data_IF_734954028132
#
_entry.id   IF_734954028132
#
_cell.length_a   1.000
_cell.length_b   1.000
_cell.length_c   1.000
_cell.angle_alpha   90.00
_cell.angle_beta   90.00
_cell.angle_gamma   90.00
#
_symmetry.space_group_name_H-M   'P 1'
#
loop_
_entity.id
_entity.type
_entity.pdbx_description
1 polymer ?
#
# COMPACT_ATOMS: atom_id res chain seq x y z
N UNK A 1 11.91 -7.01 8.04
CA UNK A 1 11.44 -6.10 6.76
C UNK A 1 12.30 -5.36 7.16
N UNK A 2 12.87 -4.33 5.96
CA UNK A 2 13.80 -3.32 6.07
C UNK A 2 12.54 -1.77 5.78
N UNK A 3 13.40 -0.62 6.42
CA UNK A 3 12.90 0.46 6.86
C UNK A 3 13.96 1.44 6.13
N UNK A 4 13.49 2.10 4.44
CA UNK A 4 14.30 3.20 4.18
C UNK A 4 13.25 4.36 4.02
N UNK A 5 14.59 5.11 4.46
CA UNK A 5 14.29 7.14 4.43
C UNK A 5 15.02 7.86 2.88
N UNK A 6 13.84 8.11 2.30
CA UNK A 6 14.25 9.34 1.47
C UNK A 6 15.01 10.97 2.10
N UNK A 7 16.59 10.06 2.64
CA UNK A 7 17.15 11.40 2.84
C UNK A 7 18.26 11.95 2.66
N UNK A 8 18.76 12.84 2.49
CA UNK A 8 20.22 13.00 1.80
C UNK A 8 21.52 13.12 3.32
N UNK A 9 21.84 12.17 2.97
CA UNK A 9 22.77 11.83 4.01
C UNK A 9 24.34 11.70 3.20
N UNK A 10 25.48 11.70 4.12
CA UNK A 10 26.63 11.10 3.55
C UNK A 10 26.58 9.32 3.68
N UNK A 11 25.75 8.86 4.28
CA UNK A 11 25.70 7.29 4.22
C UNK A 11 24.66 6.73 2.99
N UNK A 12 23.90 7.84 2.79
CA UNK A 12 22.50 7.50 1.63
C UNK A 12 23.00 6.90 0.07
N UNK A 13 22.52 5.94 0.06
CA UNK A 13 23.11 4.93 -1.00
C UNK A 13 22.09 5.22 -2.12
N UNK A 14 22.21 4.41 -3.61
CA UNK A 14 21.39 5.21 -4.69
C UNK A 14 20.01 4.52 -4.49
N UNK A 15 18.87 5.03 -4.40
CA UNK A 15 17.56 4.07 -4.66
C UNK A 15 17.75 2.97 -5.60
N UNK A 16 18.33 2.86 -6.42
CA UNK A 16 18.73 1.78 -7.26
C UNK A 16 19.29 0.39 -7.23
N UNK A 17 19.90 1.10 -5.80
CA UNK A 17 20.88 0.18 -5.06
C UNK A 17 19.97 -0.92 -4.24
N UNK A 18 18.76 -0.79 -3.95
CA UNK A 18 18.25 -1.69 -3.15
C UNK A 18 17.66 -2.75 -3.13
N UNK A 19 17.67 -3.64 -2.97
CA UNK A 19 16.50 -4.75 -2.76
C UNK A 19 15.13 -4.70 -2.54
N UNK A 20 14.32 -4.18 -3.32
CA UNK A 20 12.77 -4.06 -3.02
C UNK A 20 12.05 -5.50 -3.43
N UNK A 21 12.61 -6.56 -3.72
CA UNK A 21 11.66 -7.59 -3.48
C UNK A 21 11.31 -8.29 -1.97
N UNK A 22 12.34 -7.69 -1.04
CA UNK A 22 12.14 -8.19 0.54
C UNK A 22 11.37 -7.22 0.84
N UNK A 23 10.35 -7.76 2.01
CA UNK A 23 9.39 -6.67 2.38
C UNK A 23 9.77 -5.25 3.30
N UNK A 24 9.22 -3.89 2.78
CA UNK A 24 10.09 -2.63 2.13
C UNK A 24 9.00 -2.07 3.07
N UNK A 25 9.00 -1.32 4.00
CA UNK A 25 8.68 0.32 4.14
C UNK A 25 9.68 1.25 3.77
N UNK A 26 8.89 2.91 2.86
CA UNK A 26 9.82 3.72 2.58
C UNK A 26 9.06 4.94 2.98
N UNK A 27 9.99 5.65 3.93
CA UNK A 27 9.92 6.91 4.59
C UNK A 27 9.97 7.78 3.61
N UNK A 28 8.93 8.87 3.17
CA UNK A 28 8.79 9.63 2.53
C UNK A 28 8.71 11.51 3.38
N UNK A 29 9.58 12.35 2.78
CA UNK A 29 9.43 13.31 3.84
C UNK A 29 8.88 14.27 3.32
N UNK A 30 8.00 15.53 4.32
CA UNK A 30 7.28 16.63 3.83
C UNK A 30 8.16 17.29 2.92
N UNK A 31 7.52 18.23 2.02
CA UNK A 31 8.19 18.81 1.24
C UNK A 31 9.12 19.79 1.64
N UNK A 32 8.30 20.31 3.02
CA UNK A 32 8.81 21.52 3.72
C UNK A 32 10.18 20.98 4.94
N UNK A 33 9.62 19.75 5.37
CA UNK A 33 10.36 19.36 6.86
C UNK A 33 11.59 18.20 6.97
N UNK A 34 10.90 17.75 5.24
CA UNK A 34 11.77 15.98 5.31
C UNK A 34 11.05 15.24 6.09
N UNK A 35 11.71 14.03 6.54
CA UNK A 35 11.49 13.21 7.62
C UNK A 35 12.04 13.95 9.10
N UNK A 36 11.39 13.50 10.10
CA UNK A 36 11.62 13.81 11.53
C UNK A 36 12.98 12.97 12.16
N UNK A 37 13.80 14.03 12.98
CA UNK A 37 15.34 13.13 13.30
C UNK A 37 14.40 11.51 14.21
N UNK A 38 13.48 11.86 14.65
CA UNK A 38 12.98 9.83 15.22
C UNK A 38 12.78 9.36 14.07
N UNK A 39 11.91 9.11 13.04
CA UNK A 39 11.63 8.66 11.78
C UNK A 39 13.21 8.36 11.45
N UNK A 40 13.96 8.93 11.42
CA UNK A 40 15.76 8.71 10.94
C UNK A 40 16.31 8.02 11.01
N UNK A 41 16.20 7.84 12.95
CA UNK A 41 17.31 7.15 13.50
C UNK A 41 16.37 5.58 13.61
N UNK A 42 15.28 5.34 13.11
CA UNK A 42 14.76 4.36 13.31
C UNK A 42 14.87 3.58 11.94
N UNK A 43 15.31 4.45 10.83
CA UNK A 43 15.51 3.51 9.35
C UNK A 43 16.88 3.34 9.68
N UNK A 44 16.54 1.65 8.73
CA UNK A 44 17.83 0.91 8.32
C UNK A 44 18.96 1.65 7.44
N UNK A 45 18.20 2.41 6.56
CA UNK A 45 18.84 3.12 5.78
C UNK A 45 18.66 4.19 4.97
N UNK A 46 18.95 5.02 4.82
CA UNK A 46 18.73 6.66 4.03
C UNK A 46 19.21 6.43 2.11
N UNK A 47 18.32 6.43 1.40
CA UNK A 47 17.96 6.49 -0.03
C UNK A 47 18.03 7.65 -0.56
N UNK A 48 18.66 8.08 -1.65
CA UNK A 48 18.58 9.23 -2.22
C UNK A 48 18.02 8.89 -4.04
N UNK A 49 17.42 9.69 -4.82
CA UNK A 49 17.51 9.66 -6.17
C UNK A 49 18.93 11.00 -6.28
N UNK A 50 19.49 10.53 -7.42
CA UNK A 50 20.76 10.80 -7.37
C UNK A 50 20.04 12.02 -8.64
N UNK A 51 20.12 13.34 -8.01
CA UNK A 51 20.08 14.89 -8.94
C UNK A 51 21.42 15.25 -9.47
N UNK A 52 20.74 15.58 -10.86
CA UNK A 52 21.50 15.86 -12.01
C UNK A 52 21.66 17.77 -12.30
N UNK A 53 22.43 18.68 -11.78
CA UNK A 53 22.05 19.91 -12.20
C UNK A 53 22.24 20.70 -10.43
N UNK A 54 21.47 21.83 -10.80
CA UNK A 54 21.14 23.06 -9.64
C UNK A 54 19.73 22.06 -8.60
N UNK A 55 19.46 21.93 -9.06
CA UNK A 55 18.08 21.40 -8.26
C UNK A 55 18.61 20.11 -6.85
N UNK A 56 17.59 20.29 -5.85
CA UNK A 56 18.38 19.43 -4.24
C UNK A 56 17.49 18.33 -4.21
N UNK A 57 16.26 18.35 -4.63
CA UNK A 57 15.06 17.89 -4.28
C UNK A 57 14.26 17.60 -5.54
N UNK A 58 13.18 16.30 -6.04
CA UNK A 58 12.37 16.08 -6.58
C UNK A 58 11.14 16.56 -5.44
N UNK A 59 9.83 17.11 -6.57
CA UNK A 59 8.13 16.65 -5.94
C UNK A 59 8.17 15.56 -5.38
N UNK A 60 7.77 15.18 -4.14
CA UNK A 60 7.74 14.64 -3.51
C UNK A 60 6.43 12.75 -4.26
N UNK A 61 5.56 13.58 -4.52
CA UNK A 61 4.85 12.70 -5.24
C UNK A 61 5.58 12.03 -6.94
N UNK A 62 6.94 12.59 -7.03
CA UNK A 62 7.27 12.33 -8.40
C UNK A 62 8.76 11.21 -7.43
N UNK A 63 9.46 11.81 -6.75
CA UNK A 63 9.74 11.05 -5.97
C UNK A 63 9.62 9.84 -5.70
N UNK A 64 8.75 9.94 -4.72
CA UNK A 64 7.43 8.11 -4.66
C UNK A 64 7.21 7.72 -6.05
N UNK A 65 6.79 8.07 -6.47
CA UNK A 65 6.58 7.20 -8.17
C UNK A 65 8.00 6.80 -8.95
N UNK A 66 9.19 7.26 -8.85
CA UNK A 66 10.83 6.61 -9.31
C UNK A 66 11.03 5.85 -8.36
N UNK A 67 10.54 5.75 -7.12
CA UNK A 67 11.19 4.08 -5.97
C UNK A 67 10.30 3.58 -6.36
N UNK A 68 8.78 3.98 -6.23
CA UNK A 68 8.18 2.67 -6.45
C UNK A 68 8.15 1.65 -7.77
N UNK A 69 8.71 2.54 -9.28
CA UNK A 69 8.55 1.80 -10.26
C UNK A 69 10.06 1.14 -10.25
N UNK A 70 10.63 1.75 -9.55
CA UNK A 70 11.87 0.64 -9.35
C UNK A 70 11.53 -0.50 -8.81
N UNK A 71 11.26 -0.44 -7.76
CA UNK A 71 10.50 -1.31 -6.53
C UNK A 71 9.92 -2.58 -7.47
N UNK A 72 8.80 -1.93 -8.31
CA UNK A 72 7.67 -2.87 -9.36
C UNK A 72 8.71 -3.04 -10.62
N UNK A 73 9.66 -2.85 -10.77
CA UNK A 73 10.52 -3.45 -11.83
C UNK A 73 11.26 -4.49 -11.54
N UNK A 74 11.66 -4.46 -10.13
CA UNK A 74 12.81 -5.59 -9.22
C UNK A 74 11.24 -6.58 -9.24
N UNK A 75 10.73 -6.07 -8.78
CA UNK A 75 9.66 -7.56 -8.26
C UNK A 75 8.79 -7.79 -9.28
N UNK A 76 8.75 -7.44 -10.57
CA UNK A 76 8.09 -8.08 -11.91
C UNK A 76 9.38 -9.42 -12.59
N UNK A 77 10.68 -8.44 -12.76
CA UNK A 77 11.45 -9.49 -13.10
C UNK A 77 11.97 -10.61 -11.60
N UNK A 78 11.51 -10.11 -10.53
CA UNK A 78 11.41 -11.08 -9.58
C UNK A 78 10.31 -12.28 -9.73
N UNK A 79 9.36 -11.79 -10.44
CA UNK A 79 8.35 -13.06 -10.80
C UNK A 79 7.41 -13.24 -9.76
N UNK A 80 7.55 -11.61 -8.87
CA UNK A 80 6.31 -11.68 -7.85
C UNK A 80 4.97 -11.41 -8.19
N UNK A 81 5.04 -11.09 -9.29
CA UNK A 81 3.41 -10.61 -10.04
C UNK A 81 2.60 -11.64 -10.42
N UNK A 82 3.85 -12.90 -10.61
CA UNK A 82 3.31 -14.17 -11.88
C UNK A 82 2.39 -14.69 -10.52
N UNK A 83 1.46 -14.40 -10.75
CA UNK A 83 0.95 -15.53 -9.56
C UNK A 83 -0.82 -15.88 -9.46
N UNK A 84 -1.12 -17.19 -9.52
CA UNK A 84 -2.36 -17.54 -10.01
C UNK A 84 -3.36 -17.24 -8.20
N UNK A 85 -2.71 -17.19 -7.24
CA UNK A 85 -3.39 -16.88 -5.98
C UNK A 85 -2.54 -15.63 -5.07
N UNK A 86 -3.59 -15.32 -4.39
CA UNK A 86 -3.51 -13.42 -3.31
C UNK A 86 -2.58 -14.52 -2.29
N UNK A 87 -1.57 -13.48 -2.03
CA UNK A 87 -0.92 -13.62 -0.84
C UNK A 87 -1.81 -13.00 0.02
N UNK A 88 -2.93 -12.85 0.27
CA UNK A 88 -4.06 -12.35 1.64
C UNK A 88 -4.53 -13.61 1.89
N UNK A 89 -4.88 -13.82 3.00
CA UNK A 89 -5.98 -14.61 3.91
C UNK A 89 -7.31 -14.55 2.99
N UNK A 90 -7.59 -15.46 2.77
CA UNK A 90 -9.27 -15.80 2.25
C UNK A 90 -10.39 -14.24 2.87
N UNK A 91 -10.23 -14.85 3.93
CA UNK A 91 -11.25 -13.68 4.84
C UNK A 91 -11.19 -12.05 4.44
N UNK A 92 -9.70 -11.64 3.98
CA UNK A 92 -9.11 -10.20 4.04
C UNK A 92 -9.34 -10.33 2.83
N UNK A 93 -9.18 -10.95 1.73
CA UNK A 93 -10.04 -10.87 0.42
C UNK A 93 -10.70 -10.77 -0.06
N UNK A 94 -12.34 -11.72 0.97
CA UNK A 94 -13.28 -11.33 1.13
C UNK A 94 -14.11 -9.71 1.65
N UNK A 95 -13.38 -9.49 2.78
CA UNK A 95 -13.91 -8.23 3.11
C UNK A 95 -12.86 -7.35 2.16
N UNK A 96 -11.79 -7.24 1.61
CA UNK A 96 -11.34 -6.23 0.71
C UNK A 96 -12.19 -5.69 -0.92
N UNK A 97 -13.03 -7.41 -1.53
CA UNK A 97 -13.43 -7.16 -2.19
C UNK A 97 -15.13 -6.55 -1.79
N UNK A 98 -15.58 -6.90 -0.67
CA UNK A 98 -16.76 -6.32 -0.01
C UNK A 98 -16.79 -4.65 0.09
N UNK A 99 -15.92 -4.24 0.79
CA UNK A 99 -15.34 -3.32 0.88
C UNK A 99 -15.43 -1.78 0.02
N UNK A 100 -14.27 -2.51 -1.37
CA UNK A 100 -13.80 -2.00 -2.37
C UNK A 100 -15.40 -2.26 -3.49
N UNK A 101 -16.12 -3.53 -3.38
CA UNK A 101 -17.04 -3.47 -4.83
C UNK A 101 -18.29 -2.60 -4.62
N UNK A 102 -18.48 -2.98 -2.80
CA UNK A 102 -19.64 -2.57 -2.28
C UNK A 102 -19.79 -1.26 -1.21
N UNK A 103 -19.46 0.05 -1.23
CA UNK A 103 -18.27 0.40 -0.35
C UNK A 103 -19.95 1.21 0.36
N UNK A 104 -21.10 1.54 -0.48
CA UNK A 104 -21.99 1.99 0.54
C UNK A 104 -22.60 1.30 1.42
N UNK A 105 -22.89 -0.86 0.38
CA UNK A 105 -23.71 -1.97 1.74
C UNK A 105 -22.67 -2.19 2.96
N UNK A 106 -20.92 -1.93 2.41
CA UNK A 106 -19.68 -2.19 3.28
C UNK A 106 -20.22 -1.17 4.97
N UNK A 107 -20.45 -0.02 4.50
CA UNK A 107 -20.62 1.02 5.41
C UNK A 107 -22.12 0.95 6.65
N UNK A 108 -23.18 0.47 5.80
CA UNK A 108 -24.33 0.19 6.31
C UNK A 108 -24.26 -1.15 7.21
N UNK A 109 -23.27 -2.08 6.55
CA UNK A 109 -23.15 -3.63 7.49
C UNK A 109 -22.26 -3.20 9.02
N UNK A 110 -21.19 -2.38 8.74
CA UNK A 110 -20.42 -1.67 9.94
C UNK A 110 -21.44 -0.73 10.57
N UNK A 111 -22.10 -0.10 9.99
CA UNK A 111 -22.97 0.55 11.29
C UNK A 111 -23.86 -0.33 11.99
N UNK A 112 -24.43 -1.42 11.28
CA UNK A 112 -25.47 -2.63 12.00
C UNK A 112 -24.97 -3.63 12.50
N UNK A 113 -23.57 -3.75 12.53
CA UNK A 113 -22.48 -4.72 13.09
C UNK A 113 -22.99 -5.92 12.18
N UNK A 114 -23.25 -6.08 11.21
CA UNK A 114 -23.72 -7.51 10.52
C UNK A 114 -22.54 -7.82 9.79
N UNK A 115 -22.41 -9.08 9.68
CA UNK A 115 -21.06 -9.67 9.16
C UNK A 115 -21.06 -9.36 7.11
N UNK A 116 -19.98 -9.11 6.81
CA UNK A 116 -19.63 -9.22 5.23
C UNK A 116 -20.48 -10.17 4.74
N UNK A 117 -21.13 -10.42 4.09
CA UNK A 117 -20.80 -11.63 2.62
C UNK A 117 -20.07 -12.26 2.12
N UNK A 118 -19.75 -12.77 1.30
CA UNK A 118 -18.99 -13.35 0.30
C UNK A 118 -19.48 -12.91 -0.78
N UNK A 119 -18.56 -12.59 -1.87
CA UNK A 119 -18.69 -11.94 -3.02
C UNK A 119 -17.99 -13.02 -3.93
N UNK A 120 -19.08 -13.47 -4.68
CA UNK A 120 -18.32 -14.28 -5.69
C UNK A 120 -17.41 -14.45 -7.18
N UNK A 121 -17.47 -15.31 -7.80
CA UNK A 121 -16.65 -15.09 -9.02
C UNK A 121 -17.24 -13.94 -9.96
N UNK A 122 -19.00 -13.48 -10.13
CA UNK A 122 -19.41 -13.21 -11.28
C UNK A 122 -19.12 -11.30 -10.40
N UNK A 123 -18.30 -11.26 -9.12
CA UNK A 123 -18.70 -9.96 -8.46
C UNK A 123 -19.55 -9.58 -7.24
N UNK A 124 -20.63 -11.13 -7.39
CA UNK A 124 -22.21 -10.82 -6.95
C UNK A 124 -22.08 -11.13 -5.37
N UNK A 125 -23.08 -10.59 -4.24
CA UNK A 125 -22.95 -10.72 -3.08
C UNK A 125 -23.74 -11.66 -2.61
N UNK A 126 -23.25 -12.98 -1.95
CA UNK A 126 -23.51 -14.50 -1.93
C UNK A 126 -24.71 -13.96 -0.12
N UNK A 127 -25.80 -12.96 -0.03
CA UNK A 127 -26.11 -13.45 1.07
C UNK A 127 -27.93 -13.92 1.22
N UNK A 128 -27.80 -14.12 2.67
CA UNK A 128 -29.54 -15.18 2.91
C UNK A 128 -30.56 -13.73 2.85
N UNK A 129 -31.45 -13.94 3.01
CA UNK A 129 -32.76 -13.34 2.48
C UNK A 129 -32.76 -12.29 4.33
N UNK A 130 -32.66 -12.91 5.10
CA UNK A 130 -32.80 -11.95 6.89
C UNK A 130 -31.35 -11.41 6.92
N UNK A 131 -30.42 -11.40 5.99
CA UNK A 131 -29.24 -10.33 5.97
C UNK A 131 -29.77 -8.79 5.04
N UNK A 132 -30.38 -9.66 4.24
CA UNK A 132 -30.65 -8.10 3.41
C UNK A 132 -32.28 -7.44 3.58
N UNK A 133 -32.70 -8.41 4.39
CA UNK A 133 -33.84 -7.88 5.37
C UNK A 133 -33.44 -6.97 6.52
N UNK A 134 -32.41 -7.18 7.14
CA UNK A 134 -31.97 -6.25 8.35
C UNK A 134 -30.95 -5.19 7.51
N UNK A 135 -30.79 -5.13 6.24
CA UNK A 135 -29.77 -4.08 5.63
C UNK A 135 -30.94 -2.98 4.91
N UNK A 136 -32.17 -3.91 4.61
CA UNK A 136 -33.60 -2.66 4.46
C UNK A 136 -34.25 -2.04 5.40
N UNK A 137 -34.05 -2.62 6.76
CA UNK A 137 -34.40 -1.99 8.11
C UNK A 137 -34.29 -1.02 8.20
N UNK A 138 -34.93 -0.18 8.62
CA UNK A 138 -34.77 1.57 9.09
C UNK A 138 -33.75 0.90 10.35
N UNK A 139 -32.84 1.45 10.91
CA UNK A 139 -31.78 1.65 11.58
C UNK A 139 -31.57 3.26 12.14
#
# INVERSE_FOLDING_TARGET
MQILATHLSDNAVDFREIDYTRPTCILMGQEKTGITQEALALADQDIIIPMIGMVQSLNVSVASALILYEAQRQRQNAGMYLRENSMLPEAEQQRLLFEGGYPVLAKVAKRKGLPYPHVNQQGEIEADADWWATMQAAG
#
